data_IF_272993051665
#
_entry.id   IF_272993051665
#
_cell.length_a   1.000
_cell.length_b   1.000
_cell.length_c   1.000
_cell.angle_alpha   90.00
_cell.angle_beta   90.00
_cell.angle_gamma   90.00
#
_symmetry.space_group_name_H-M   'P 1'
#
loop_
_entity.id
_entity.type
_entity.pdbx_description
1 polymer ?
#
# COMPACT_ATOMS: atom_id res chain seq x y z
N UNK A 1 12.83 -6.77 9.10
CA UNK A 1 13.10 -5.90 8.54
C UNK A 1 11.30 -5.37 9.02
N UNK A 2 11.04 -4.50 7.87
CA UNK A 2 9.69 -4.08 8.62
C UNK A 2 8.25 -4.58 7.65
N UNK A 3 9.09 -5.32 6.39
CA UNK A 3 8.03 -5.75 4.94
C UNK A 3 7.07 -4.56 4.58
N UNK A 4 8.05 -3.29 4.64
CA UNK A 4 7.16 -1.71 3.69
C UNK A 4 8.45 -0.87 3.75
N UNK A 5 7.83 0.40 3.09
CA UNK A 5 8.75 1.61 3.64
C UNK A 5 8.30 1.96 4.60
N UNK A 6 7.72 1.82 5.75
CA UNK A 6 6.99 2.39 6.77
C UNK A 6 7.57 1.51 8.05
N UNK A 7 7.52 2.27 9.15
CA UNK A 7 8.42 1.64 10.31
C UNK A 7 7.44 0.86 10.72
N UNK A 8 6.82 -0.47 11.72
CA UNK A 8 6.07 -1.16 12.40
C UNK A 8 5.88 -0.62 14.01
N UNK A 9 6.71 0.26 13.84
CA UNK A 9 7.03 0.54 15.15
C UNK A 9 6.46 2.34 14.95
N UNK A 10 5.68 2.97 14.94
CA UNK A 10 5.30 4.37 15.28
C UNK A 10 4.46 4.51 13.21
N UNK A 11 4.43 3.50 12.40
CA UNK A 11 3.98 4.05 11.65
C UNK A 11 4.56 5.24 10.57
N UNK A 12 5.70 5.40 10.94
CA UNK A 12 6.50 6.77 9.96
C UNK A 12 7.03 6.03 8.84
N UNK A 13 6.70 6.94 7.44
CA UNK A 13 7.83 6.55 6.39
C UNK A 13 9.52 6.68 6.73
N UNK A 14 10.13 5.74 6.21
CA UNK A 14 11.28 6.23 6.00
C UNK A 14 12.14 5.96 4.71
N UNK A 15 12.71 6.66 4.12
CA UNK A 15 12.78 7.06 2.51
C UNK A 15 14.69 6.64 2.88
N UNK A 16 15.38 6.04 1.52
CA UNK A 16 17.14 6.35 1.61
C UNK A 16 17.48 7.12 2.22
N UNK A 17 18.64 7.35 2.72
CA UNK A 17 19.49 8.53 2.95
C UNK A 17 20.81 8.97 1.85
N UNK A 18 20.55 9.20 0.72
CA UNK A 18 21.00 9.38 -0.13
C UNK A 18 20.40 9.93 -0.98
N UNK A 19 20.67 10.86 -1.91
CA UNK A 19 19.88 11.40 -3.21
C UNK A 19 19.57 10.84 -4.05
N UNK A 20 18.37 10.67 -4.61
CA UNK A 20 17.61 9.55 -5.78
C UNK A 20 18.49 9.13 -6.75
N UNK A 21 19.48 10.39 -7.46
CA UNK A 21 20.14 10.03 -8.59
C UNK A 21 21.21 9.01 -8.52
N UNK A 22 21.67 8.87 -6.92
CA UNK A 22 23.18 8.24 -6.35
C UNK A 22 21.96 6.76 -6.46
N UNK A 23 20.87 6.70 -5.83
CA UNK A 23 20.09 5.38 -5.52
C UNK A 23 20.09 4.85 -6.50
N UNK A 24 19.55 5.18 -8.07
CA UNK A 24 19.04 4.85 -8.86
C UNK A 24 20.19 4.34 -9.93
N UNK A 25 21.33 5.38 -9.98
CA UNK A 25 22.90 4.95 -9.89
C UNK A 25 23.31 3.97 -10.04
N UNK A 26 23.09 3.62 -8.23
CA UNK A 26 23.89 2.41 -7.98
C UNK A 26 22.62 1.55 -8.61
N UNK A 27 21.65 1.05 -8.10
CA UNK A 27 20.95 0.35 -9.13
C UNK A 27 21.52 -0.13 -10.48
N UNK A 28 21.35 0.74 -11.43
CA UNK A 28 21.55 0.84 -13.04
C UNK A 28 22.92 0.12 -13.22
N UNK A 29 24.13 0.74 -12.16
CA UNK A 29 25.23 0.21 -12.28
C UNK A 29 25.47 -1.43 -11.67
N UNK A 30 24.51 -1.71 -11.60
CA UNK A 30 24.96 -3.10 -11.14
C UNK A 30 25.26 -4.23 -12.15
N UNK A 31 26.28 -5.20 -12.03
CA UNK A 31 26.74 -6.14 -13.13
C UNK A 31 26.01 -6.91 -14.01
N UNK A 32 24.51 -6.68 -13.01
CA UNK A 32 23.62 -7.66 -13.89
C UNK A 32 22.24 -6.74 -13.76
N UNK A 33 22.38 -5.61 -14.55
CA UNK A 33 21.01 -4.67 -14.45
C UNK A 33 20.68 -5.17 -15.90
N UNK A 34 21.49 -5.27 -16.79
CA UNK A 34 21.22 -5.69 -18.18
C UNK A 34 21.34 -6.58 -18.42
N UNK A 35 21.17 -7.71 -17.46
CA UNK A 35 21.19 -9.50 -17.53
C UNK A 35 19.68 -9.83 -17.64
N UNK A 36 19.14 -10.71 -18.76
CA UNK A 36 17.50 -10.57 -19.17
C UNK A 36 17.45 -11.44 -18.10
N UNK A 37 18.02 -12.72 -16.93
CA UNK A 37 17.35 -13.24 -16.11
C UNK A 37 17.62 -12.61 -14.71
N UNK A 38 17.78 -11.70 -14.57
CA UNK A 38 18.50 -10.78 -13.19
C UNK A 38 17.37 -10.55 -12.54
N UNK A 39 16.59 -10.38 -11.16
CA UNK A 39 16.05 -10.02 -10.36
C UNK A 39 16.01 -8.53 -10.38
N UNK A 40 17.09 -7.94 -10.67
CA UNK A 40 17.37 -6.52 -10.50
C UNK A 40 16.95 -5.84 -11.97
N UNK A 41 17.48 -6.66 -13.20
CA UNK A 41 16.98 -6.02 -14.70
C UNK A 41 15.66 -5.98 -14.53
N UNK A 42 14.96 -7.04 -14.05
CA UNK A 42 13.15 -7.45 -14.01
C UNK A 42 12.61 -6.19 -13.07
N UNK A 43 13.26 -5.81 -11.99
CA UNK A 43 12.61 -4.69 -10.99
C UNK A 43 13.01 -3.27 -11.42
N UNK A 44 13.92 -3.19 -12.23
CA UNK A 44 14.48 -2.00 -13.05
C UNK A 44 13.55 -1.40 -14.22
N UNK A 45 13.45 -2.37 -14.95
CA UNK A 45 12.52 -2.64 -16.62
C UNK A 45 10.78 -2.69 -15.77
N UNK A 46 10.81 -3.21 -14.31
CA UNK A 46 8.93 -3.84 -14.59
C UNK A 46 8.30 -2.72 -13.25
N UNK A 47 9.19 -2.19 -12.31
CA UNK A 47 8.75 -1.58 -10.97
C UNK A 47 9.33 -0.24 -10.91
N UNK A 48 10.51 0.15 -11.62
CA UNK A 48 11.00 1.30 -10.87
C UNK A 48 10.28 2.88 -11.45
N UNK A 49 9.44 2.92 -12.37
CA UNK A 49 8.87 3.76 -13.04
C UNK A 49 7.50 3.55 -12.44
N UNK A 50 7.18 2.78 -12.01
CA UNK A 50 6.07 2.65 -10.92
C UNK A 50 5.70 3.11 -9.86
N UNK A 51 7.54 3.42 -9.27
CA UNK A 51 7.65 3.44 -7.63
C UNK A 51 8.62 4.54 -7.38
N UNK A 52 9.38 5.14 -8.52
CA UNK A 52 10.02 6.18 -8.51
C UNK A 52 10.03 7.36 -7.78
N UNK A 53 8.70 7.48 -7.82
CA UNK A 53 8.37 9.05 -6.65
C UNK A 53 8.29 8.33 -5.34
N UNK A 54 7.19 7.07 -5.12
CA UNK A 54 6.92 6.70 -3.89
C UNK A 54 8.35 6.27 -2.92
N UNK A 55 9.18 6.06 -3.42
CA UNK A 55 10.46 5.56 -2.78
C UNK A 55 10.87 6.95 -1.99
N UNK A 56 11.14 8.04 -2.22
CA UNK A 56 11.50 9.56 -2.13
C UNK A 56 10.55 10.45 -1.79
N UNK A 57 9.31 10.27 -1.80
CA UNK A 57 8.02 10.70 -1.31
C UNK A 57 8.18 11.38 0.54
N UNK A 58 8.53 12.49 0.72
CA UNK A 58 8.60 12.75 2.17
C UNK A 58 7.72 14.03 2.79
N UNK A 59 6.78 13.41 1.97
CA UNK A 59 5.41 14.46 2.33
C UNK A 59 4.19 13.95 2.60
N UNK A 60 3.44 14.74 3.35
CA UNK A 60 1.50 14.42 3.17
C UNK A 60 1.12 14.09 2.18
N UNK A 61 0.53 13.03 1.77
CA UNK A 61 0.15 11.93 2.48
C UNK A 61 1.10 11.05 3.36
N UNK A 62 2.28 10.95 2.63
CA UNK A 62 3.31 9.60 2.51
C UNK A 62 3.99 9.68 4.04
N UNK A 63 3.89 10.78 5.02
CA UNK A 63 4.71 10.34 5.93
C UNK A 63 4.21 9.25 7.00
N UNK A 64 3.29 8.78 6.92
CA UNK A 64 2.85 8.12 8.17
C UNK A 64 1.59 7.65 7.34
N UNK A 65 1.31 6.26 8.05
CA UNK A 65 0.40 5.43 7.62
C UNK A 65 -0.86 6.03 8.89
N UNK A 66 -1.99 6.03 8.01
CA UNK A 66 -3.02 6.44 8.67
C UNK A 66 -4.34 6.84 7.50
N UNK A 67 -5.54 6.85 8.18
CA UNK A 67 -7.05 6.64 7.52
C UNK A 67 -6.61 8.12 6.22
N UNK A 68 -7.32 8.13 5.18
CA UNK A 68 -6.81 9.37 4.33
C UNK A 68 -7.53 10.79 4.65
N UNK A 69 -8.50 10.68 5.16
CA UNK A 69 -8.95 12.28 5.89
C UNK A 69 -7.98 12.72 7.03
N UNK A 70 -7.21 12.00 7.74
CA UNK A 70 -6.22 12.29 8.83
C UNK A 70 -4.89 12.34 8.12
N UNK A 71 -4.88 12.49 6.49
CA UNK A 71 -3.18 13.14 6.34
C UNK A 71 -2.66 11.76 6.09
N UNK A 72 -2.87 10.54 5.99
CA UNK A 72 -1.66 9.70 6.14
C UNK A 72 -2.44 8.55 4.97
N UNK A 73 -1.68 7.30 4.66
CA UNK A 73 -1.82 6.97 3.75
C UNK A 73 -2.29 5.36 4.41
N UNK A 74 -2.86 4.56 3.46
CA UNK A 74 -3.42 3.00 3.85
C UNK A 74 -3.85 2.22 2.44
N UNK A 75 -2.73 0.66 3.20
CA UNK A 75 -3.21 0.29 2.09
C UNK A 75 -4.46 -0.84 2.33
N UNK A 76 -4.98 -0.61 3.31
CA UNK A 76 -6.37 -1.39 3.79
C UNK A 76 -7.64 -0.99 2.95
N UNK A 77 -7.73 0.12 2.66
CA UNK A 77 -8.49 1.16 2.48
C UNK A 77 -8.54 2.39 0.91
N UNK A 78 -9.14 1.97 0.07
CA UNK A 78 -9.15 3.17 -0.82
C UNK A 78 -9.27 4.63 -0.51
N UNK A 79 -7.79 5.36 -1.38
CA UNK A 79 -7.85 6.73 -0.89
C UNK A 79 -9.16 7.77 -0.92
N UNK A 80 -9.90 7.31 -1.24
CA UNK A 80 -11.28 8.08 -1.57
C UNK A 80 -12.16 7.44 -0.42
N UNK A 81 -11.94 6.84 0.45
CA UNK A 81 -12.56 6.35 1.67
C UNK A 81 -13.06 7.44 2.81
N UNK A 82 -13.82 7.67 2.65
CA UNK A 82 -14.52 8.43 4.40
C UNK A 82 -14.75 7.98 5.15
N UNK A 83 -14.77 8.56 6.54
CA UNK A 83 -14.90 7.84 7.90
C UNK A 83 -16.34 7.36 7.81
N UNK A 84 -17.51 7.83 7.37
CA UNK A 84 -18.71 7.58 6.87
C UNK A 84 -18.98 5.88 6.05
N UNK A 85 -18.06 6.06 5.23
CA UNK A 85 -17.83 5.22 4.20
C UNK A 85 -17.51 3.45 5.33
N UNK A 86 -16.37 3.69 5.98
CA UNK A 86 -15.63 3.08 6.79
C UNK A 86 -16.36 2.57 7.93
N UNK A 87 -17.39 3.06 8.26
CA UNK A 87 -18.61 3.42 9.67
C UNK A 87 -19.74 2.43 8.77
N UNK A 88 -20.15 2.00 7.86
CA UNK A 88 -21.00 1.70 7.29
C UNK A 88 -20.01 0.46 6.58
N UNK A 89 -19.28 0.26 6.21
CA UNK A 89 -18.34 -1.12 5.68
C UNK A 89 -18.62 -1.71 7.00
N UNK A 90 -17.47 -1.07 8.38
CA UNK A 90 -17.49 -1.91 9.36
C UNK A 90 -19.24 -2.22 9.84
N UNK A 91 -20.13 -1.44 9.71
CA UNK A 91 -21.67 -2.05 10.53
C UNK A 91 -21.85 -3.06 9.64
N UNK A 92 -21.58 -3.42 8.71
CA UNK A 92 -21.97 -4.43 7.42
C UNK A 92 -21.35 -5.73 7.69
N UNK A 93 -20.02 -5.77 7.58
CA UNK A 93 -19.08 -6.59 8.29
C UNK A 93 -19.28 -7.72 9.40
N UNK A 94 -20.01 -6.53 10.48
CA UNK A 94 -20.52 -6.91 11.83
C UNK A 94 -21.75 -7.40 11.71
N UNK A 95 -22.40 -7.52 11.08
CA UNK A 95 -23.95 -7.42 10.81
C UNK A 95 -23.81 -9.32 10.56
N UNK A 96 -25.28 -9.63 11.75
CA UNK A 96 -25.48 -11.22 11.69
C UNK A 96 -25.45 -11.92 10.30
N UNK A 97 -26.09 -11.63 9.07
CA UNK A 97 -25.44 -11.81 7.74
C UNK A 97 -24.44 -12.05 7.50
N UNK A 98 -23.67 -11.11 7.47
CA UNK A 98 -21.78 -11.01 6.72
C UNK A 98 -21.09 -12.24 7.74
N UNK A 99 -21.42 -12.32 9.13
CA UNK A 99 -20.70 -13.16 10.12
C UNK A 99 -21.04 -14.46 9.72
N UNK A 100 -22.06 -14.58 9.74
CA UNK A 100 -22.95 -16.27 9.35
C UNK A 100 -22.32 -16.95 7.68
N UNK A 101 -22.25 -15.73 6.95
CA UNK A 101 -21.86 -15.99 5.72
C UNK A 101 -19.80 -16.24 5.76
N UNK A 102 -19.27 -16.39 6.94
CA UNK A 102 -18.10 -16.27 7.27
C UNK A 102 -16.80 -14.96 6.89
N UNK A 103 -17.48 -14.30 7.01
CA UNK A 103 -17.16 -12.52 6.87
C UNK A 103 -16.38 -12.34 7.86
N UNK A 104 -14.74 -11.76 8.06
CA UNK A 104 -14.38 -11.49 9.36
C UNK A 104 -13.39 -10.04 8.87
N UNK A 105 -13.95 -9.09 9.63
CA UNK A 105 -12.88 -8.08 9.13
C UNK A 105 -11.66 -7.85 9.41
N UNK A 106 -11.21 -8.67 10.29
CA UNK A 106 -9.74 -9.44 10.34
C UNK A 106 -8.81 -9.74 8.67
N UNK A 107 -9.39 -10.71 8.16
CA UNK A 107 -8.92 -10.82 6.55
C UNK A 107 -9.90 -10.30 5.65
N UNK A 108 -10.41 -8.93 5.60
CA UNK A 108 -10.60 -8.09 4.75
C UNK A 108 -9.84 -7.30 4.10
N UNK A 109 -10.38 -6.83 3.36
CA UNK A 109 -9.87 -5.01 2.71
C UNK A 109 -11.29 -4.56 2.00
N UNK A 110 -11.59 -3.04 2.09
CA UNK A 110 -12.45 -2.49 1.76
C UNK A 110 -12.08 -1.47 0.83
N UNK A 111 -12.62 -1.63 -0.61
CA UNK A 111 -11.93 -0.44 -1.84
C UNK A 111 -13.61 0.11 -2.22
N UNK A 112 -13.43 1.33 -2.17
CA UNK A 112 -14.82 2.16 -2.47
C UNK A 112 -14.77 2.05 -4.27
N UNK A 113 -15.60 1.64 -5.08
CA UNK A 113 -15.78 1.59 -6.25
C UNK A 113 -16.62 3.03 -6.92
N UNK A 114 -17.92 3.77 -6.12
CA UNK A 114 -18.39 4.63 -6.35
C UNK A 114 -19.09 4.84 -5.10
N UNK A 115 -19.76 6.12 -5.31
CA UNK A 115 -20.58 6.81 -3.63
C UNK A 115 -21.52 5.50 -3.28
N UNK A 116 -22.01 4.64 -3.59
CA UNK A 116 -23.27 3.77 -3.73
C UNK A 116 -22.71 2.54 -3.48
N UNK A 117 -21.19 1.92 -3.69
CA UNK A 117 -20.47 0.36 -4.37
C UNK A 117 -18.99 0.59 -3.68
N UNK A 118 -19.18 -0.65 -3.04
CA UNK A 118 -18.01 -0.93 -2.29
C UNK A 118 -17.69 -2.62 -2.54
N UNK A 119 -16.24 -2.95 -3.03
CA UNK A 119 -15.75 -3.71 -3.09
C UNK A 119 -14.98 -4.50 -1.67
N UNK A 120 -15.44 -5.66 -1.10
CA UNK A 120 -14.66 -6.48 -0.19
C UNK A 120 -14.18 -7.14 -0.52
N UNK A 121 -12.99 -7.06 -0.19
CA UNK A 121 -11.91 -8.20 -0.86
C UNK A 121 -11.41 -9.33 0.63
N UNK A 122 -11.55 -10.59 0.57
CA UNK A 122 -11.11 -11.76 1.26
C UNK A 122 -9.89 -12.22 0.82
N UNK A 123 -8.97 -12.27 2.21
CA UNK A 123 -7.67 -13.17 1.94
C UNK A 123 -7.56 -14.35 1.87
N UNK A 124 -8.11 -15.29 0.82
CA UNK A 124 -8.07 -16.82 0.48
C UNK A 124 -6.95 -17.49 -0.03
N UNK A 125 -6.59 -18.84 0.00
CA UNK A 125 -6.14 -19.60 -1.32
C UNK A 125 -7.57 -19.85 -2.10
N UNK A 126 -7.09 -19.93 -3.42
CA UNK A 126 -7.45 -20.16 -4.78
C UNK A 126 -7.55 -21.37 -4.63
#
# INVERSE_FOLDING_TARGET
GNMGNYHSFGHMKFIPELSEDKFWGILRSHPRADQPDSPISWALSNCADKIEREVFAYQTPFTQLNFPSEGGITAYFSRDMTTQDLTLCKEFLKSTEAVTKGLDILITRVFKRSESEFLITIASEF
#
